data_IF_031863993761
#
_entry.id   IF_031863993761
#
_cell.length_a   1.000
_cell.length_b   1.000
_cell.length_c   1.000
_cell.angle_alpha   90.00
_cell.angle_beta   90.00
_cell.angle_gamma   90.00
#
_symmetry.space_group_name_H-M   'P 1'
#
loop_
_entity.id
_entity.type
_entity.pdbx_description
1 polymer ?
#
# COMPACT_ATOMS: atom_id res chain seq x y z
N UNK A 1 31.24 -6.33 -3.25
CA UNK A 1 30.31 -7.34 -3.95
C UNK A 1 29.26 -6.06 -4.33
N UNK A 2 29.07 -5.79 -5.59
CA UNK A 2 27.71 -4.42 -5.60
C UNK A 2 26.22 -5.18 -5.84
N UNK A 3 25.37 -4.80 -5.29
CA UNK A 3 23.95 -5.33 -5.41
C UNK A 3 23.61 -4.62 -6.26
N UNK A 4 23.49 -5.24 -7.86
CA UNK A 4 22.61 -5.20 -8.55
C UNK A 4 21.07 -3.93 -8.56
N UNK A 5 21.23 -2.70 -8.96
CA UNK A 5 20.01 -2.06 -9.27
C UNK A 5 18.86 -2.90 -9.86
N UNK A 6 17.58 -2.80 -9.07
CA UNK A 6 16.55 -3.54 -9.25
C UNK A 6 15.98 -3.01 -11.30
N UNK A 7 15.58 -3.98 -11.71
CA UNK A 7 15.25 -3.61 -13.29
C UNK A 7 14.14 -2.36 -13.80
N UNK A 8 13.87 -2.19 -12.66
CA UNK A 8 12.64 -0.74 -12.81
C UNK A 8 13.13 0.27 -11.88
N UNK A 9 14.69 0.67 -11.12
CA UNK A 9 14.95 1.67 -11.11
C UNK A 9 14.86 2.75 -11.62
N UNK A 10 13.83 3.64 -11.54
CA UNK A 10 14.16 4.86 -12.01
C UNK A 10 14.73 6.60 -11.87
N UNK A 11 16.20 6.20 -12.19
CA UNK A 11 17.16 7.28 -11.54
C UNK A 11 16.10 8.82 -11.74
N UNK A 12 16.00 9.24 -10.39
CA UNK A 12 15.97 10.27 -9.93
C UNK A 12 16.89 11.59 -10.86
N UNK A 13 15.53 12.54 -11.49
CA UNK A 13 15.84 13.62 -12.38
C UNK A 13 16.78 14.68 -11.44
N UNK A 14 17.70 14.46 -10.50
CA UNK A 14 18.47 15.26 -10.05
C UNK A 14 19.52 16.01 -11.13
N UNK A 15 19.39 17.63 -10.62
CA UNK A 15 20.70 17.86 -11.73
C UNK A 15 21.89 17.43 -10.80
N UNK A 16 22.84 17.35 -11.87
CA UNK A 16 24.13 17.04 -11.34
C UNK A 16 24.98 18.10 -10.40
N UNK A 17 26.06 17.98 -9.66
CA UNK A 17 26.58 19.03 -8.94
C UNK A 17 27.63 20.04 -9.78
N UNK A 18 27.43 21.13 -10.38
CA UNK A 18 28.25 21.67 -10.86
C UNK A 18 29.22 22.50 -10.55
N UNK A 19 29.71 22.43 -9.35
CA UNK A 19 30.51 23.16 -8.23
C UNK A 19 29.84 24.47 -8.16
N UNK A 20 28.82 25.02 -9.00
CA UNK A 20 28.53 26.39 -8.62
C UNK A 20 27.50 26.80 -7.26
N UNK A 21 27.14 25.92 -6.74
CA UNK A 21 26.15 26.06 -6.12
C UNK A 21 27.04 25.71 -3.94
N UNK A 22 26.29 26.13 -3.35
CA UNK A 22 27.33 25.29 -2.05
C UNK A 22 26.53 23.51 -1.88
N UNK A 23 28.35 22.91 -1.25
CA UNK A 23 28.22 21.80 -1.68
C UNK A 23 27.03 21.14 -0.72
N UNK A 24 26.27 22.29 0.56
CA UNK A 24 26.02 21.45 1.73
C UNK A 24 24.76 21.35 1.35
N UNK A 25 24.08 22.68 0.34
CA UNK A 25 22.56 23.32 0.35
C UNK A 25 21.87 22.27 -0.68
N UNK A 26 23.70 21.47 -1.79
CA UNK A 26 23.11 20.69 -2.59
C UNK A 26 22.41 19.62 -2.07
N UNK A 27 23.57 18.87 -1.13
CA UNK A 27 23.23 17.82 -0.41
C UNK A 27 22.00 17.38 0.46
N UNK A 28 21.31 18.69 0.51
CA UNK A 28 20.13 18.74 1.76
C UNK A 28 19.36 18.65 0.55
N UNK A 29 18.98 19.30 -0.71
CA UNK A 29 17.44 19.43 -1.67
C UNK A 29 17.86 18.38 -2.08
N UNK A 30 19.01 17.22 -2.68
CA UNK A 30 19.26 15.52 -2.85
C UNK A 30 18.70 14.79 -2.07
N UNK A 31 18.53 15.22 -0.32
CA UNK A 31 18.37 14.68 0.87
C UNK A 31 16.56 14.97 0.59
N UNK A 32 16.24 15.73 0.76
CA UNK A 32 14.87 16.24 0.35
C UNK A 32 13.79 15.74 -0.60
N UNK A 33 14.79 15.59 -1.93
CA UNK A 33 13.65 15.12 -3.12
C UNK A 33 13.84 13.84 -2.48
N UNK A 34 14.85 13.03 -1.92
CA UNK A 34 14.89 11.49 -1.69
C UNK A 34 13.90 11.57 -0.83
N UNK A 35 13.82 12.12 0.35
CA UNK A 35 12.72 12.09 0.91
C UNK A 35 11.52 12.22 0.82
N UNK A 36 11.38 12.90 -0.59
CA UNK A 36 9.47 13.44 -1.09
C UNK A 36 9.29 12.25 -1.89
N UNK A 37 10.58 11.84 -2.65
CA UNK A 37 10.06 10.54 -3.48
C UNK A 37 10.00 9.26 -2.41
N UNK A 38 10.57 9.13 -1.44
CA UNK A 38 10.51 8.10 -0.48
C UNK A 38 9.02 8.02 -0.04
N UNK A 39 8.54 9.37 0.61
CA UNK A 39 7.37 9.81 0.74
C UNK A 39 6.30 9.10 0.23
N UNK A 40 6.13 9.49 -1.07
CA UNK A 40 5.09 9.39 -2.09
C UNK A 40 5.31 8.25 -2.26
N UNK A 41 6.02 7.29 -2.32
CA UNK A 41 6.04 5.84 -2.81
C UNK A 41 5.50 5.53 -0.97
N UNK A 42 5.74 5.75 -0.35
CA UNK A 42 5.16 5.13 0.89
C UNK A 42 3.96 5.43 1.34
N UNK A 43 3.19 7.08 0.48
CA UNK A 43 1.76 7.14 0.78
C UNK A 43 1.16 6.25 -0.43
N UNK A 44 1.44 6.42 -1.71
CA UNK A 44 0.76 5.74 -2.77
C UNK A 44 0.85 3.81 -3.07
N UNK A 45 1.32 3.61 -2.28
CA UNK A 45 1.50 2.20 -2.25
C UNK A 45 1.16 1.53 -1.25
N UNK A 46 -0.21 0.14 -1.28
CA UNK A 46 -0.46 -0.44 0.07
C UNK A 46 0.29 -1.74 -0.74
N UNK A 47 0.94 -1.99 0.37
CA UNK A 47 1.37 -4.07 -0.22
C UNK A 47 0.54 -4.85 -0.36
N UNK A 48 0.55 -6.00 -0.68
CA UNK A 48 -0.52 -7.01 -1.26
C UNK A 48 -1.30 -7.36 0.07
N UNK A 49 -0.43 -7.90 0.84
CA UNK A 49 -0.62 -8.26 2.23
C UNK A 49 -0.82 -7.37 3.42
N UNK A 50 -0.85 -6.59 3.26
CA UNK A 50 -1.06 -5.06 3.76
C UNK A 50 -2.04 -4.45 4.25
N UNK A 51 -3.03 -4.72 5.63
CA UNK A 51 -4.28 -4.27 5.95
C UNK A 51 -4.45 -2.71 5.61
N UNK A 52 -6.10 -2.53 5.47
CA UNK A 52 -6.25 -1.18 5.40
C UNK A 52 -5.47 -0.13 6.30
N UNK A 53 -5.64 -0.81 7.94
CA UNK A 53 -5.86 -0.30 8.89
C UNK A 53 -4.14 0.17 8.98
N UNK A 54 -3.09 -0.77 9.00
CA UNK A 54 -1.80 -0.51 8.12
C UNK A 54 -1.49 0.25 7.65
N UNK A 55 -1.79 0.63 6.63
CA UNK A 55 -1.69 1.31 5.45
C UNK A 55 -2.57 2.81 5.89
N UNK A 56 -3.48 3.02 6.50
CA UNK A 56 -3.49 4.17 6.77
C UNK A 56 -2.95 5.00 7.81
N UNK A 57 -2.42 3.84 9.44
CA UNK A 57 -1.69 4.62 9.72
C UNK A 57 -0.20 4.88 9.57
N UNK A 58 0.32 4.47 8.31
CA UNK A 58 1.79 4.26 7.71
C UNK A 58 1.39 5.78 6.83
N UNK A 59 0.11 5.58 6.06
CA UNK A 59 0.04 7.06 5.19
C UNK A 59 -0.02 8.45 6.39
N UNK A 60 -0.48 8.19 7.21
CA UNK A 60 -0.66 9.38 7.92
C UNK A 60 0.85 10.18 8.58
N UNK A 61 1.14 8.63 9.22
CA UNK A 61 2.38 9.26 10.10
C UNK A 61 3.76 9.86 8.64
N UNK A 62 3.61 9.31 7.70
CA UNK A 62 3.85 10.05 6.24
C UNK A 62 3.36 11.60 5.86
N UNK A 63 2.01 11.36 6.39
CA UNK A 63 1.79 12.89 5.68
C UNK A 63 1.82 14.16 7.14
N UNK A 64 2.08 13.39 8.00
CA UNK A 64 2.58 14.76 9.13
C UNK A 64 3.84 15.29 9.39
N UNK A 65 4.93 14.64 8.26
CA UNK A 65 5.93 15.33 7.80
C UNK A 65 5.74 16.57 6.74
N UNK A 66 5.29 16.49 6.32
CA UNK A 66 4.80 17.42 4.98
C UNK A 66 4.16 18.76 5.01
N UNK A 67 4.50 20.20 5.04
CA UNK A 67 4.40 21.11 5.28
C UNK A 67 3.54 21.32 4.17
N UNK A 68 2.09 22.21 4.47
CA UNK A 68 1.29 22.57 3.03
C UNK A 68 0.75 21.01 2.15
N UNK A 69 1.15 20.58 2.61
CA UNK A 69 -0.16 19.30 1.50
C UNK A 69 -1.18 19.15 1.06
N UNK A 70 -1.33 19.71 0.34
CA UNK A 70 -3.04 20.08 -0.48
C UNK A 70 -3.59 18.89 -0.30
N UNK A 71 -5.28 18.98 0.43
CA UNK A 71 -6.08 17.51 0.34
C UNK A 71 -6.46 17.02 -0.61
N UNK A 72 -6.48 17.64 -1.87
CA UNK A 72 -6.24 16.83 -3.12
C UNK A 72 -5.59 16.47 -3.53
N UNK A 73 -4.42 16.28 -2.82
CA UNK A 73 -2.93 15.58 -3.19
C UNK A 73 -3.62 14.35 -2.77
N UNK A 74 -3.79 14.60 -1.13
CA UNK A 74 -3.76 13.38 -0.12
C UNK A 74 -4.77 12.57 -0.38
N UNK A 75 -6.00 13.33 -1.02
CA UNK A 75 -7.10 11.94 -1.45
C UNK A 75 -6.78 11.21 -2.49
N UNK A 76 -6.01 11.67 -3.82
CA UNK A 76 -5.96 11.26 -4.93
C UNK A 76 -4.36 10.19 -4.48
N UNK A 77 -3.66 10.39 -3.52
CA UNK A 77 -2.53 9.25 -3.25
C UNK A 77 -3.40 8.37 -2.38
N UNK A 78 -4.34 8.68 -1.31
CA UNK A 78 -5.27 7.51 -0.38
C UNK A 78 -6.21 6.70 -1.64
N UNK A 79 -6.54 7.28 -2.57
CA UNK A 79 -7.56 6.51 -3.58
C UNK A 79 -6.80 5.68 -4.69
N UNK A 80 -5.42 5.90 -5.17
CA UNK A 80 -4.24 5.53 -5.61
C UNK A 80 -3.83 4.43 -4.86
N UNK A 81 -3.35 4.58 -3.75
CA UNK A 81 -2.79 3.13 -2.39
C UNK A 81 -3.64 2.34 -2.27
N UNK A 82 -5.17 2.78 -1.69
CA UNK A 82 -6.54 1.85 -1.48
C UNK A 82 -6.74 0.74 -2.51
N UNK A 83 -6.84 -0.56 -2.13
CA UNK A 83 -7.48 -1.44 -3.24
C UNK A 83 -9.02 -1.61 -2.65
N UNK A 84 -9.52 -1.19 -1.80
CA UNK A 84 -10.81 -1.10 -1.35
C UNK A 84 -11.55 -0.45 -2.53
N UNK A 85 -12.21 -1.03 -3.26
CA UNK A 85 -13.25 -0.66 -4.47
C UNK A 85 -14.63 0.79 -3.61
N UNK A 86 -15.03 -0.03 -2.78
CA UNK A 86 -16.43 0.39 -2.14
C UNK A 86 -15.56 1.86 -1.03
N UNK A 87 -14.33 1.64 -0.55
CA UNK A 87 -13.84 3.11 0.08
C UNK A 87 -13.12 4.26 -0.86
N UNK A 88 -13.05 3.85 -2.36
CA UNK A 88 -12.34 4.63 -3.16
C UNK A 88 -14.18 5.74 -4.17
N UNK A 89 -14.96 4.57 -4.10
CA UNK A 89 -15.91 4.95 -4.33
C UNK A 89 -16.69 5.99 -3.62
N UNK A 90 -16.56 5.84 -2.43
CA UNK A 90 -17.10 6.92 -1.34
C UNK A 90 -16.21 7.51 -1.24
N UNK A 91 -15.03 8.28 -1.27
CA UNK A 91 -13.73 9.15 -1.53
C UNK A 91 -14.30 10.43 -2.96
N UNK A 92 -14.84 9.60 -4.05
CA UNK A 92 -15.30 10.18 -5.35
C UNK A 92 -16.91 11.05 -4.55
N UNK A 93 -17.19 9.85 -4.44
CA UNK A 93 -18.98 10.61 -4.46
C UNK A 93 -19.02 11.46 -3.23
N UNK A 94 -18.47 11.21 -1.94
CA UNK A 94 -18.17 12.78 -1.10
C UNK A 94 -16.83 12.36 -0.79
N UNK A 95 -15.87 14.14 -1.52
CA UNK A 95 -14.52 14.28 -1.42
C UNK A 95 -14.52 15.22 -0.35
N UNK A 96 -13.60 14.23 0.78
CA UNK A 96 -12.87 14.98 1.81
C UNK A 96 -12.70 16.25 1.58
N UNK A 97 -12.96 17.00 2.89
CA UNK A 97 -11.99 18.54 2.63
C UNK A 97 -11.03 18.58 3.68
N UNK A 98 -10.94 17.73 4.77
CA UNK A 98 -9.83 17.58 5.71
C UNK A 98 -9.14 16.57 5.59
N UNK A 99 -7.71 15.71 6.43
CA UNK A 99 -7.00 15.11 6.79
C UNK A 99 -8.37 14.09 7.91
N UNK A 100 -8.83 14.77 8.96
CA UNK A 100 -9.70 14.30 9.31
C UNK A 100 -11.00 13.62 9.20
N UNK A 101 -11.34 14.05 8.43
CA UNK A 101 -12.64 13.24 7.40
C UNK A 101 -12.45 12.45 7.11
N UNK A 102 -10.99 12.64 6.17
CA UNK A 102 -10.58 11.66 5.30
C UNK A 102 -10.10 10.10 6.25
N UNK A 103 -9.19 10.22 7.48
CA UNK A 103 -8.87 9.27 7.97
C UNK A 103 -10.31 8.81 8.99
N UNK A 104 -11.12 9.63 9.50
CA UNK A 104 -12.56 9.16 10.23
C UNK A 104 -13.11 8.36 8.88
N UNK A 105 -13.35 8.38 7.60
CA UNK A 105 -14.11 8.06 6.54
C UNK A 105 -13.71 6.53 6.57
N UNK A 106 -11.51 6.08 6.38
CA UNK A 106 -10.98 5.10 5.99
C UNK A 106 -11.41 4.47 7.60
N UNK A 107 -11.66 4.81 8.62
CA UNK A 107 -11.57 3.83 9.86
C UNK A 107 -13.14 3.05 9.55
N UNK A 108 -13.75 3.43 9.43
CA UNK A 108 -15.32 2.64 8.78
C UNK A 108 -15.18 1.54 7.46
N UNK A 109 -14.04 1.38 7.27
CA UNK A 109 -13.57 0.66 6.04
C UNK A 109 -12.67 -0.52 6.44
N UNK A 110 -12.17 -0.19 7.28
CA UNK A 110 -11.33 -1.14 8.27
C UNK A 110 -12.13 -1.82 8.84
N UNK A 111 -12.88 -1.54 9.98
CA UNK A 111 -13.99 -2.48 10.38
C UNK A 111 -14.27 -3.46 9.72
N UNK A 112 -15.26 -3.52 8.36
CA UNK A 112 -15.38 -3.77 7.16
C UNK A 112 -14.84 -4.82 6.93
N UNK A 113 -13.00 -4.35 6.57
CA UNK A 113 -11.93 -5.14 5.91
C UNK A 113 -11.34 -6.42 6.87
N UNK A 114 -11.67 -6.04 8.33
CA UNK A 114 -11.57 -7.03 9.12
C UNK A 114 -12.48 -7.73 9.21
N UNK A 115 -13.59 -7.86 9.37
CA UNK A 115 -15.29 -8.78 9.61
C UNK A 115 -15.24 -9.46 8.27
N UNK A 116 -14.78 -9.09 7.02
CA UNK A 116 -14.46 -9.85 6.09
C UNK A 116 -13.22 -10.95 6.06
N UNK A 117 -12.43 -10.48 6.27
CA UNK A 117 -11.07 -11.30 7.22
C UNK A 117 -11.46 -12.49 8.00
N UNK A 118 -12.36 -11.92 9.04
CA UNK A 118 -12.57 -12.79 10.14
C UNK A 118 -13.29 -13.89 9.23
N UNK A 119 -14.31 -13.28 8.66
CA UNK A 119 -15.26 -14.53 8.06
C UNK A 119 -14.97 -15.14 6.90
N UNK A 120 -13.64 -14.85 6.41
CA UNK A 120 -13.18 -15.42 5.35
C UNK A 120 -12.26 -16.68 6.19
N UNK A 121 -11.70 -16.43 7.47
CA UNK A 121 -10.92 -17.30 7.94
C UNK A 121 -11.48 -18.49 8.66
N UNK A 122 -12.78 -18.57 8.97
CA UNK A 122 -13.77 -19.36 9.10
C UNK A 122 -14.52 -20.05 8.28
N UNK A 123 -14.06 -19.83 7.44
CA UNK A 123 -14.65 -20.61 5.81
C UNK A 123 -13.31 -21.43 5.61
N UNK A 124 -12.70 -20.88 5.42
CA UNK A 124 -11.36 -21.70 5.27
C UNK A 124 -10.97 -22.66 6.02
N UNK A 125 -11.30 -22.19 7.09
CA UNK A 125 -11.09 -23.59 8.73
C UNK A 125 -11.89 -24.73 8.83
N UNK A 126 -12.83 -24.22 7.72
CA UNK A 126 -14.20 -25.51 7.59
C UNK A 126 -13.78 -26.29 6.36
N UNK A 127 -13.41 -25.86 5.93
CA UNK A 127 -12.81 -27.16 4.76
C UNK A 127 -12.28 -28.48 5.26
N UNK A 128 -12.54 -29.52 4.89
CA UNK A 128 -12.04 -30.66 6.12
C UNK A 128 -10.79 -31.20 4.69
N UNK A 129 -9.69 -31.39 5.19
CA UNK A 129 -8.79 -31.94 4.27
C UNK A 129 -9.25 -33.19 3.99
N UNK A 130 -10.02 -33.17 3.04
CA UNK A 130 -10.41 -34.94 3.22
C UNK A 130 -10.83 -35.06 1.67
N UNK A 131 -9.89 -34.83 1.21
CA UNK A 131 -9.62 -35.40 -0.41
C UNK A 131 -7.78 -36.02 -1.16
N UNK A 132 -7.07 -36.44 -0.11
CA UNK A 132 -5.93 -37.21 0.03
C UNK A 132 -6.47 -38.87 1.04
N UNK A 133 -6.81 -39.44 0.22
CA UNK A 133 -6.50 -41.07 0.26
C UNK A 133 -7.58 -41.60 -0.55
N UNK A 134 -7.10 -42.44 -1.57
CA UNK A 134 -7.52 -43.57 -1.86
C UNK A 134 -8.32 -44.37 -2.77
N UNK A 135 -8.28 -44.32 -4.12
CA UNK A 135 -8.55 -45.40 -4.92
C UNK A 135 -7.49 -46.06 -6.10
N UNK A 136 -6.80 -46.75 -5.91
CA UNK A 136 -6.34 -47.58 -7.34
C UNK A 136 -5.72 -48.86 -6.89
N UNK A 137 -6.00 -49.41 -5.90
CA UNK A 137 -5.32 -50.94 -5.95
C UNK A 137 -6.65 -51.89 -5.20
N UNK A 138 -7.62 -52.46 -6.06
CA UNK A 138 -6.48 -53.90 -6.60
C UNK A 138 -7.09 -54.77 -7.93
N UNK A 139 -6.92 -55.79 -7.98
CA UNK A 139 -7.00 -56.71 -9.12
C UNK A 139 -8.40 -57.48 -8.97
N UNK A 140 -8.73 -57.94 -10.23
CA UNK A 140 -8.95 -59.58 -10.09
C UNK A 140 -10.86 -59.89 -10.72
N UNK A 141 -11.66 -60.52 -11.58
CA UNK A 141 -11.50 -61.29 -12.04
C UNK A 141 -12.82 -61.44 -12.66
N UNK A 142 -13.34 -61.39 -13.68
CA UNK A 142 -13.38 -62.99 -14.73
C UNK A 142 -14.49 -62.78 -15.99
N UNK A 143 -13.72 -63.18 -17.34
CA UNK A 143 -14.79 -64.04 -17.84
C UNK A 143 -13.73 -64.42 -19.35
#
# INVERSE_FOLDING_TARGET
>A
MAVPLPRDFKQSKMEKYDGSSDPVDHLRSFVDLMRLQATLDAIMCRDKDELLKDFIARFNRATLGIKDLQISAVVTAMMSGTRSRLFKMSLSKNPPNTMHELLNRGEKYVDTEEAYLITKSMIDRSEPESNKRKTWDEPRTSK
#
